data_IF_644780976483
#
_entry.id   IF_644780976483
#
_cell.length_a   1.000
_cell.length_b   1.000
_cell.length_c   1.000
_cell.angle_alpha   90.00
_cell.angle_beta   90.00
_cell.angle_gamma   90.00
#
_symmetry.space_group_name_H-M   'P 1'
#
loop_
_entity.id
_entity.type
_entity.pdbx_description
1 polymer ?
#
# COMPACT_ATOMS: atom_id res chain seq x y z
N UNK A 1 -34.16 -4.27 -13.46
CA UNK A 1 -32.55 -3.44 -13.67
C UNK A 1 -32.28 -2.89 -11.76
N UNK A 2 -33.40 -3.42 -10.91
CA UNK A 2 -33.05 -3.29 -9.13
C UNK A 2 -31.69 -4.53 -9.33
N UNK A 3 -31.74 -5.42 -9.34
CA UNK A 3 -30.51 -6.44 -9.36
C UNK A 3 -29.29 -5.96 -9.75
N UNK A 4 -29.13 -5.03 -11.33
CA UNK A 4 -28.14 -4.12 -11.03
C UNK A 4 -27.00 -3.27 -10.63
N UNK A 5 -28.63 -2.76 -9.82
CA UNK A 5 -28.19 -1.45 -8.65
C UNK A 5 -27.75 -2.01 -7.50
N UNK A 6 -28.59 -2.87 -7.02
CA UNK A 6 -28.26 -3.61 -5.84
C UNK A 6 -26.57 -4.26 -5.57
N UNK A 7 -26.58 -4.91 -6.52
CA UNK A 7 -25.01 -5.26 -6.67
C UNK A 7 -23.69 -4.02 -6.08
N UNK A 8 -23.66 -3.21 -6.80
CA UNK A 8 -22.96 -2.07 -6.61
C UNK A 8 -22.97 -1.47 -5.31
N UNK A 9 -24.63 -1.17 -4.83
CA UNK A 9 -24.90 -0.61 -4.10
C UNK A 9 -24.33 -1.85 -2.71
N UNK A 10 -24.21 -2.39 -2.39
CA UNK A 10 -24.22 -3.72 -1.39
C UNK A 10 -22.70 -3.11 -1.11
N UNK A 11 -22.16 -4.00 -2.66
CA UNK A 11 -20.50 -3.55 -2.20
C UNK A 11 -19.97 -2.19 -1.63
N UNK A 12 -20.67 -1.12 -2.32
CA UNK A 12 -20.25 0.24 -1.44
C UNK A 12 -20.88 0.02 0.00
N UNK A 13 -21.50 -0.52 0.38
CA UNK A 13 -22.05 -0.35 2.00
C UNK A 13 -21.12 -1.06 2.70
N UNK A 14 -20.93 -2.73 2.35
CA UNK A 14 -19.81 -3.19 2.72
C UNK A 14 -18.53 -2.58 2.90
N UNK A 15 -18.11 -2.06 1.79
CA UNK A 15 -16.75 -1.21 1.55
C UNK A 15 -16.69 -0.47 2.64
N UNK A 16 -17.71 0.49 3.43
CA UNK A 16 -17.96 1.38 4.33
C UNK A 16 -18.30 1.16 5.80
N UNK A 17 -19.17 0.03 6.16
CA UNK A 17 -19.50 -1.21 7.19
C UNK A 17 -18.58 -1.88 7.40
N UNK A 18 -17.49 -2.76 6.73
CA UNK A 18 -16.51 -3.04 6.84
C UNK A 18 -15.36 -2.41 8.33
N UNK A 19 -14.56 -1.58 7.54
CA UNK A 19 -13.57 -0.69 7.89
C UNK A 19 -14.12 0.23 9.20
N UNK A 20 -15.28 -0.08 9.70
CA UNK A 20 -15.80 0.82 10.47
C UNK A 20 -15.91 -0.25 11.79
N UNK A 21 -16.97 -1.43 11.21
CA UNK A 21 -16.45 -2.49 12.53
C UNK A 21 -14.93 -3.12 13.19
N UNK A 22 -14.22 -3.09 11.88
CA UNK A 22 -12.66 -3.21 12.05
C UNK A 22 -12.19 -1.94 12.91
N UNK A 23 -12.17 -0.51 12.52
CA UNK A 23 -12.07 0.24 13.80
C UNK A 23 -12.55 -0.21 15.09
N UNK A 24 -13.92 -0.71 15.39
CA UNK A 24 -15.12 -0.80 16.86
C UNK A 24 -14.47 -1.43 17.25
N UNK A 25 -13.76 -2.88 16.55
CA UNK A 25 -13.11 -3.88 17.34
C UNK A 25 -11.33 -3.42 17.76
N UNK A 26 -11.07 -3.39 16.36
CA UNK A 26 -9.37 -2.57 16.82
C UNK A 26 -9.26 -1.78 17.91
N UNK A 27 -10.06 -1.10 17.76
CA UNK A 27 -9.88 0.63 19.54
C UNK A 27 -9.85 -0.20 20.69
N UNK A 28 -10.40 -1.32 20.84
CA UNK A 28 -10.68 -1.49 22.37
C UNK A 28 -9.55 -2.41 22.65
N UNK A 29 -8.74 -2.73 21.60
CA UNK A 29 -7.45 -3.93 22.09
C UNK A 29 -6.27 -3.12 21.88
N UNK A 30 -6.05 -2.09 20.92
CA UNK A 30 -5.24 -0.90 21.34
C UNK A 30 -5.45 0.08 22.29
N UNK A 31 -6.68 0.45 22.89
CA UNK A 31 -6.65 1.08 24.45
C UNK A 31 -6.15 -0.01 25.51
N UNK A 32 -6.22 -1.12 25.52
CA UNK A 32 -6.06 -2.18 26.48
C UNK A 32 -4.17 -2.42 26.56
N UNK A 33 -3.96 -1.99 25.12
CA UNK A 33 -2.57 -2.53 25.31
C UNK A 33 -1.24 -1.10 25.44
N UNK A 34 -2.21 -0.06 25.65
CA UNK A 34 -1.63 1.29 25.95
C UNK A 34 -0.05 1.30 25.82
N UNK A 35 0.38 0.58 26.86
CA UNK A 35 2.02 0.62 27.36
C UNK A 35 2.68 -0.15 26.33
N UNK A 36 2.07 -1.44 25.79
CA UNK A 36 2.93 -2.11 24.82
C UNK A 36 3.21 -1.36 23.57
N UNK A 37 1.84 -0.68 23.24
CA UNK A 37 2.36 0.34 22.27
C UNK A 37 2.58 1.46 22.38
N UNK A 38 3.19 1.85 23.73
CA UNK A 38 4.06 2.80 24.15
C UNK A 38 5.23 2.65 23.96
N UNK A 39 5.45 1.25 24.65
CA UNK A 39 6.94 1.03 24.28
C UNK A 39 7.15 0.81 22.73
N UNK A 40 6.27 0.32 22.02
CA UNK A 40 6.28 -0.05 20.52
C UNK A 40 7.05 1.51 19.92
N UNK A 41 5.95 2.32 20.40
CA UNK A 41 6.07 3.69 19.29
C UNK A 41 7.60 4.28 20.14
N UNK A 42 8.01 4.14 21.26
CA UNK A 42 9.28 4.34 21.73
C UNK A 42 10.48 4.01 21.09
N UNK A 43 10.39 2.52 20.50
CA UNK A 43 10.98 1.70 19.87
C UNK A 43 11.27 2.21 18.49
N UNK A 44 9.99 2.40 18.42
CA UNK A 44 10.03 3.05 16.60
C UNK A 44 10.96 4.22 16.36
N UNK A 45 10.55 5.19 17.55
CA UNK A 45 11.12 6.44 17.35
C UNK A 45 12.63 6.32 17.60
N UNK A 46 13.17 5.62 18.48
CA UNK A 46 14.15 5.01 18.83
C UNK A 46 15.23 4.55 17.26
N UNK A 47 14.38 3.69 17.01
CA UNK A 47 14.58 3.43 15.25
C UNK A 47 14.17 3.93 13.75
N UNK A 48 13.87 5.48 14.25
CA UNK A 48 13.34 5.92 13.48
C UNK A 48 14.46 6.39 11.36
N UNK A 49 15.61 6.80 12.21
CA UNK A 49 16.73 6.92 11.20
C UNK A 49 16.74 5.32 10.27
N UNK A 50 17.33 3.91 11.26
CA UNK A 50 17.27 2.42 10.61
C UNK A 50 15.96 2.46 9.78
N UNK A 51 14.79 2.74 10.21
CA UNK A 51 13.02 2.55 9.76
C UNK A 51 13.32 3.54 8.12
N UNK A 52 13.51 4.37 8.38
CA UNK A 52 13.44 5.12 6.85
C UNK A 52 14.64 4.97 5.93
N UNK A 53 15.81 4.48 6.30
CA UNK A 53 16.77 4.01 5.92
C UNK A 53 16.26 2.85 5.03
N UNK A 54 15.72 2.13 5.69
CA UNK A 54 15.02 0.48 5.30
C UNK A 54 13.94 0.93 4.31
N UNK A 55 13.46 2.03 4.30
CA UNK A 55 12.10 2.46 3.80
C UNK A 55 12.79 2.85 1.87
N UNK A 56 13.88 4.17 2.03
CA UNK A 56 14.83 4.54 0.66
C UNK A 56 15.18 3.04 0.26
N UNK A 57 16.15 2.03 0.76
CA UNK A 57 16.33 1.18 0.25
C UNK A 57 15.16 -0.05 -0.53
N UNK A 58 14.11 0.01 0.05
CA UNK A 58 13.66 -0.92 -0.23
C UNK A 58 12.56 0.20 -1.24
N UNK A 59 12.33 1.47 -1.35
CA UNK A 59 11.96 2.19 -2.57
C UNK A 59 12.93 2.14 -4.06
N UNK A 60 14.27 2.17 -3.32
CA UNK A 60 15.35 2.09 -4.53
C UNK A 60 15.34 0.68 -5.64
N UNK A 61 15.18 -0.44 -4.32
CA UNK A 61 15.08 -2.17 -4.63
C UNK A 61 13.84 -2.32 -5.84
N UNK A 62 12.63 -1.92 -5.27
CA UNK A 62 11.37 -2.10 -5.92
C UNK A 62 11.77 -1.00 -7.15
N UNK A 63 12.32 0.45 -7.03
CA UNK A 63 12.52 1.22 -8.39
C UNK A 63 13.59 -0.03 -9.59
N UNK A 64 14.47 -0.40 -9.20
CA UNK A 64 15.49 -1.26 -9.70
C UNK A 64 14.41 -2.61 -10.26
N UNK A 65 14.05 -3.21 -9.09
CA UNK A 65 13.66 -4.37 -9.84
C UNK A 65 12.04 -4.69 -10.46
N UNK A 66 11.67 -3.38 -10.42
CA UNK A 66 10.22 -3.18 -11.42
C UNK A 66 10.26 -3.52 -12.89
N UNK A 67 11.36 -3.00 -13.50
CA UNK A 67 11.44 -3.72 -15.05
C UNK A 67 11.83 -4.80 -15.13
N UNK A 68 12.31 -5.37 -13.91
CA UNK A 68 12.73 -7.45 -14.16
C UNK A 68 11.38 -7.81 -13.99
N UNK A 69 10.43 -7.52 -12.98
CA UNK A 69 9.09 -8.09 -12.46
C UNK A 69 8.39 -7.89 -13.88
N UNK A 70 8.21 -6.98 -14.46
CA UNK A 70 7.67 -6.73 -15.68
C UNK A 70 8.20 -7.61 -17.24
N UNK A 71 9.41 -7.44 -16.63
CA UNK A 71 9.82 -9.05 -17.65
C UNK A 71 9.91 -9.87 -17.95
N UNK A 72 9.80 -10.61 -16.57
CA UNK A 72 9.50 -11.70 -16.55
C UNK A 72 7.99 -12.31 -16.21
N UNK A 73 7.00 -11.18 -15.84
CA UNK A 73 5.52 -11.29 -16.21
C UNK A 73 5.10 -11.46 -17.95
N UNK A 74 6.27 -10.74 -18.66
CA UNK A 74 5.90 -11.20 -20.10
C UNK A 74 6.54 -11.80 -20.58
N UNK A 75 7.58 -12.68 -20.05
CA UNK A 75 8.10 -14.37 -20.50
C UNK A 75 7.17 -15.26 -20.15
N UNK A 76 6.11 -14.88 -18.83
CA UNK A 76 4.76 -16.25 -18.69
C UNK A 76 3.90 -15.96 -19.37
N UNK A 77 3.55 -14.77 -19.87
CA UNK A 77 2.75 -14.45 -20.38
C UNK A 77 2.24 -15.18 -22.19
N UNK A 78 1.52 -16.24 -22.59
CA UNK A 78 1.71 -16.42 -23.85
C UNK A 78 1.26 -15.44 -24.97
N UNK A 79 0.14 -14.51 -24.68
CA UNK A 79 0.13 -13.21 -25.35
C UNK A 79 1.50 -12.21 -24.72
N UNK A 80 2.31 -11.55 -25.93
CA UNK A 80 3.20 -10.26 -25.58
C UNK A 80 2.19 -9.04 -25.66
N UNK A 81 1.99 -8.56 -24.30
CA UNK A 81 1.43 -6.76 -24.50
C UNK A 81 1.66 -6.42 -25.37
N UNK A 82 1.26 -5.21 -25.65
CA UNK A 82 1.13 -4.21 -26.88
C UNK A 82 2.54 -3.28 -26.56
N UNK A 83 3.31 -2.41 -27.29
CA UNK A 83 4.08 -1.60 -26.68
C UNK A 83 3.50 -0.74 -26.01
N UNK A 84 1.91 0.59 -26.33
CA UNK A 84 1.65 1.06 -25.47
C UNK A 84 1.09 0.35 -24.15
N UNK A 85 1.08 -0.81 -24.04
CA UNK A 85 0.96 -1.61 -22.40
C UNK A 85 2.05 -1.64 -21.66
N UNK A 86 3.01 -2.10 -22.34
CA UNK A 86 4.43 -2.03 -21.68
C UNK A 86 5.19 -0.51 -21.44
N UNK A 87 4.77 0.13 -22.00
CA UNK A 87 5.05 1.55 -21.78
C UNK A 87 4.74 2.21 -20.59
N UNK A 88 2.82 2.10 -20.66
CA UNK A 88 2.27 2.53 -19.27
C UNK A 88 2.38 1.09 -18.34
N UNK A 89 3.43 0.58 -18.23
CA UNK A 89 3.32 -0.60 -17.04
C UNK A 89 4.71 -0.09 -16.41
N UNK A 90 5.79 0.45 -17.20
CA UNK A 90 6.86 0.79 -16.97
C UNK A 90 6.57 2.60 -16.38
N UNK A 91 5.93 3.10 -17.02
CA UNK A 91 5.93 4.45 -16.64
C UNK A 91 5.08 4.69 -15.52
N UNK A 92 4.29 3.43 -14.48
CA UNK A 92 3.36 3.44 -13.04
C UNK A 92 4.84 3.38 -12.14
N UNK A 93 5.99 2.87 -12.38
CA UNK A 93 6.95 3.06 -11.46
C UNK A 93 6.71 4.16 -11.08
N UNK A 94 7.29 5.63 -11.28
CA UNK A 94 6.75 6.89 -10.69
C UNK A 94 6.26 7.39 -10.28
N UNK A 95 4.75 7.04 -10.50
CA UNK A 95 3.21 7.20 -10.03
C UNK A 95 3.39 6.17 -8.74
N UNK A 96 3.82 4.97 -8.54
CA UNK A 96 4.17 4.18 -7.71
C UNK A 96 5.32 4.51 -6.28
N UNK A 97 6.47 5.24 -6.81
CA UNK A 97 7.12 6.47 -5.93
C UNK A 97 6.46 7.08 -5.88
N UNK A 98 5.91 7.71 -6.73
CA UNK A 98 5.28 9.11 -5.99
C UNK A 98 4.30 8.94 -4.66
N UNK A 99 3.34 8.08 -4.89
CA UNK A 99 2.35 7.62 -4.02
C UNK A 99 3.31 7.33 -2.61
N UNK A 100 3.99 6.88 -2.57
CA UNK A 100 5.12 6.11 -1.58
C UNK A 100 5.64 7.55 -1.12
N UNK A 101 5.95 8.09 -1.67
CA UNK A 101 6.93 9.68 -0.89
C UNK A 101 5.27 10.66 -0.06
N UNK A 102 4.51 10.27 -1.26
CA UNK A 102 3.47 10.76 -0.03
C UNK A 102 2.95 10.43 1.37
N UNK A 103 3.18 9.04 0.99
CA UNK A 103 2.56 8.49 2.29
C UNK A 103 3.72 8.57 3.40
N UNK A 104 4.97 8.52 2.64
CA UNK A 104 6.35 8.73 3.86
C UNK A 104 6.00 10.24 4.36
N UNK A 105 5.46 11.44 3.80
CA UNK A 105 5.86 12.72 4.37
C UNK A 105 4.63 12.78 4.65
N UNK A 106 3.19 12.32 4.55
CA UNK A 106 2.03 12.48 5.39
C UNK A 106 2.50 11.71 6.96
N UNK A 107 3.87 10.25 7.16
CA UNK A 107 3.88 9.65 8.23
C UNK A 107 5.06 10.97 8.72
N UNK A 108 5.81 11.90 8.36
CA UNK A 108 6.86 12.62 8.94
C UNK A 108 6.05 13.34 9.67
N UNK A 109 5.03 14.30 8.88
CA UNK A 109 4.11 15.62 9.22
C UNK A 109 3.01 15.25 10.28
N UNK A 110 3.27 14.03 10.88
CA UNK A 110 2.14 13.67 11.75
C UNK A 110 3.03 12.95 12.87
#
# INVERSE_FOLDING_TARGET
MLKKFLRPSIIVVIQLILPVIFIACITPFLLRNTDSLNQFRQLVQHFKWPLLLIHVLFYAALYGAWPFLINLLRQKHACSPDEGQLRCALNVRLYLIGAFVIFEVLNLLR
#
